data_IF_981025037227
#
_entry.id   IF_981025037227
#
_cell.length_a   1.000
_cell.length_b   1.000
_cell.length_c   1.000
_cell.angle_alpha   90.00
_cell.angle_beta   90.00
_cell.angle_gamma   90.00
#
_symmetry.space_group_name_H-M   'P 1'
#
loop_
_entity.id
_entity.type
_entity.pdbx_description
1 polymer ?
#
# COMPACT_ATOMS: atom_id res chain seq x y z
N UNK A 1 -7.04 -30.30 9.41
CA UNK A 1 -6.60 -30.84 8.45
C UNK A 1 -6.50 -29.25 7.84
N UNK A 2 -4.75 -28.71 7.45
CA UNK A 2 -4.58 -27.41 6.88
C UNK A 2 -5.33 -27.80 5.38
N UNK A 3 -6.32 -26.56 5.44
CA UNK A 3 -6.83 -26.63 3.53
C UNK A 3 -4.97 -26.16 3.31
N UNK A 4 -5.01 -26.74 2.08
CA UNK A 4 -3.67 -26.58 1.14
C UNK A 4 -4.23 -25.38 -0.17
N UNK A 5 -5.69 -25.29 -0.11
CA UNK A 5 -5.99 -24.38 -1.31
C UNK A 5 -6.13 -23.19 -0.79
N UNK A 6 -5.03 -22.28 -0.98
CA UNK A 6 -4.70 -20.58 -0.80
C UNK A 6 -5.63 -19.77 -1.41
N UNK A 7 -6.51 -20.23 -2.53
CA UNK A 7 -7.47 -19.83 -3.37
C UNK A 7 -8.80 -20.58 -3.19
N UNK A 8 -9.39 -19.81 -3.30
CA UNK A 8 -11.18 -20.42 -3.61
C UNK A 8 -12.31 -19.28 -4.57
N UNK A 9 -12.98 -20.10 -5.16
CA UNK A 9 -13.20 -19.90 -6.61
C UNK A 9 -14.49 -20.41 -6.60
N UNK A 10 -16.16 -19.57 -6.72
CA UNK A 10 -17.50 -20.16 -6.85
C UNK A 10 -17.90 -18.96 -7.76
N UNK A 11 -18.82 -19.69 -8.78
CA UNK A 11 -19.53 -19.41 -9.65
C UNK A 11 -21.01 -19.23 -9.26
N UNK A 12 -21.82 -18.28 -9.12
CA UNK A 12 -23.22 -18.00 -8.80
C UNK A 12 -23.98 -17.51 -9.90
N UNK A 13 -25.28 -18.33 -10.46
CA UNK A 13 -26.03 -18.01 -11.24
C UNK A 13 -27.17 -16.91 -10.49
N UNK A 14 -27.02 -15.82 -10.76
CA UNK A 14 -27.61 -15.03 -10.16
C UNK A 14 -29.45 -14.58 -11.33
N UNK A 15 -29.48 -14.90 -12.46
CA UNK A 15 -30.63 -15.19 -13.33
C UNK A 15 -30.09 -16.08 -14.59
N UNK A 16 -31.02 -15.86 -16.27
CA UNK A 16 -30.69 -16.22 -17.17
C UNK A 16 -29.59 -15.26 -17.64
N UNK A 17 -28.51 -16.35 -17.75
CA UNK A 17 -27.53 -15.64 -18.80
C UNK A 17 -26.58 -14.66 -17.61
N UNK A 18 -26.93 -14.28 -16.31
CA UNK A 18 -25.70 -14.24 -15.53
C UNK A 18 -25.71 -14.45 -14.53
N UNK A 19 -24.23 -14.44 -14.27
CA UNK A 19 -23.52 -15.32 -13.13
C UNK A 19 -22.62 -13.57 -12.48
N UNK A 20 -22.60 -14.11 -11.09
CA UNK A 20 -21.29 -14.07 -10.20
C UNK A 20 -20.09 -14.54 -10.21
N UNK A 21 -18.96 -14.32 -10.36
CA UNK A 21 -17.63 -14.89 -9.64
C UNK A 21 -17.23 -14.76 -8.74
N UNK A 22 -17.11 -14.89 -8.00
CA UNK A 22 -16.73 -14.73 -6.77
C UNK A 22 -15.52 -15.88 -6.50
N UNK A 23 -14.17 -15.50 -6.04
CA UNK A 23 -12.87 -15.53 -5.99
C UNK A 23 -12.10 -14.70 -4.48
N UNK A 24 -11.26 -15.79 -4.08
CA UNK A 24 -10.56 -15.19 -2.69
C UNK A 24 -9.64 -16.02 -3.02
N UNK A 25 -8.83 -15.10 -2.05
CA UNK A 25 -7.18 -15.53 -1.83
C UNK A 25 -6.60 -15.41 -0.59
N UNK A 26 -5.83 -15.88 -0.09
CA UNK A 26 -4.81 -15.22 0.79
C UNK A 26 -3.92 -14.21 0.62
N UNK A 27 -3.94 -13.01 1.23
CA UNK A 27 -2.78 -12.12 0.82
C UNK A 27 -1.44 -12.44 1.05
N UNK A 28 -1.10 -13.45 1.78
CA UNK A 28 0.06 -14.23 1.62
C UNK A 28 0.70 -14.67 -0.18
N UNK A 29 0.32 -15.16 -0.47
CA UNK A 29 0.27 -15.30 -2.65
C UNK A 29 0.08 -14.65 -3.27
N UNK A 30 -0.35 -13.24 -2.65
CA UNK A 30 -0.79 -12.30 -3.85
C UNK A 30 -1.23 -11.09 -2.86
N UNK A 31 -0.82 -10.28 -3.96
CA UNK A 31 -1.37 -8.54 -3.90
C UNK A 31 -2.40 -8.11 -4.69
N UNK A 32 -2.77 -6.48 -4.54
CA UNK A 32 -3.38 -6.18 -5.36
C UNK A 32 -3.08 -6.18 -7.12
N UNK A 33 -1.51 -5.83 -7.26
CA UNK A 33 -1.25 -6.04 -9.02
C UNK A 33 -1.44 -7.45 -8.95
N UNK A 34 -1.21 -8.55 -8.36
CA UNK A 34 -1.10 -10.20 -8.82
C UNK A 34 -2.95 -10.12 -9.00
N UNK A 35 -3.84 -9.53 -7.90
CA UNK A 35 -5.20 -9.70 -8.71
C UNK A 35 -5.43 -9.33 -9.86
N UNK A 36 -5.00 -8.22 -10.36
CA UNK A 36 -4.71 -7.41 -11.42
C UNK A 36 -4.33 -8.70 -12.67
N UNK A 37 -3.45 -8.91 -12.41
CA UNK A 37 -2.92 -9.89 -13.21
C UNK A 37 -3.29 -11.39 -13.36
N UNK A 38 -4.12 -11.96 -12.56
CA UNK A 38 -4.94 -13.37 -12.54
C UNK A 38 -5.97 -13.24 -13.62
N UNK A 39 -6.47 -11.78 -13.15
CA UNK A 39 -8.40 -10.72 -14.32
C UNK A 39 -7.74 -10.71 -15.57
N UNK A 40 -6.23 -10.50 -15.85
CA UNK A 40 -6.22 -10.42 -17.28
C UNK A 40 -6.00 -11.95 -17.80
N UNK A 41 -5.18 -12.67 -16.86
CA UNK A 41 -4.69 -14.06 -17.14
C UNK A 41 -5.80 -15.15 -17.30
N UNK A 42 -6.90 -14.78 -16.48
CA UNK A 42 -8.28 -15.34 -16.54
C UNK A 42 -8.60 -15.07 -18.19
N UNK A 43 -8.64 -13.57 -18.45
CA UNK A 43 -9.82 -13.19 -19.33
C UNK A 43 -9.04 -13.54 -20.53
N UNK A 44 -7.79 -13.97 -20.68
CA UNK A 44 -7.36 -14.56 -22.25
C UNK A 44 -7.29 -15.59 -22.30
N UNK A 45 -7.03 -16.43 -20.92
CA UNK A 45 -7.37 -17.98 -21.35
C UNK A 45 -8.63 -18.36 -21.71
N UNK A 46 -9.57 -17.80 -21.01
CA UNK A 46 -10.95 -17.72 -21.45
C UNK A 46 -11.36 -17.41 -22.85
N UNK A 47 -10.35 -16.56 -23.69
CA UNK A 47 -10.87 -16.20 -25.28
C UNK A 47 -9.71 -17.48 -25.90
N UNK A 48 -9.12 -18.41 -25.54
CA UNK A 48 -8.31 -19.64 -25.57
C UNK A 48 -6.88 -18.86 -26.52
N UNK A 49 -6.72 -17.49 -25.54
CA UNK A 49 -5.42 -16.80 -25.91
C UNK A 49 -4.12 -17.57 -25.20
N UNK A 50 -2.78 -17.73 -26.12
CA UNK A 50 -1.57 -18.34 -25.36
C UNK A 50 -0.98 -17.47 -23.99
N UNK A 51 -0.39 -17.72 -23.01
CA UNK A 51 -0.01 -17.09 -21.90
C UNK A 51 1.57 -17.47 -22.38
N UNK A 52 2.19 -15.78 -21.93
CA UNK A 52 3.95 -16.07 -22.45
C UNK A 52 4.42 -16.79 -20.85
N UNK A 53 5.07 -18.01 -21.29
CA UNK A 53 5.67 -18.69 -19.72
C UNK A 53 6.40 -17.84 -19.27
N UNK A 54 6.50 -17.72 -17.96
CA UNK A 54 6.79 -17.08 -16.67
C UNK A 54 8.41 -17.51 -16.70
N UNK A 55 9.58 -16.79 -16.54
CA UNK A 55 10.82 -16.77 -16.58
C UNK A 55 11.56 -17.56 -15.53
N UNK A 56 10.59 -16.75 -14.46
CA UNK A 56 11.11 -16.94 -12.64
C UNK A 56 9.96 -17.00 -11.86
N UNK A 57 10.09 -17.66 -10.83
CA UNK A 57 9.03 -17.49 -9.80
C UNK A 57 9.32 -16.78 -8.48
N UNK A 58 8.45 -16.60 -7.64
CA UNK A 58 8.00 -16.08 -6.29
C UNK A 58 9.33 -16.38 -5.99
N UNK A 59 9.88 -18.37 -5.93
CA UNK A 59 10.32 -18.81 -4.47
C UNK A 59 11.96 -17.95 -5.40
N UNK A 60 12.01 -17.99 -6.36
CA UNK A 60 13.25 -17.51 -6.89
C UNK A 60 13.51 -16.10 -6.78
N UNK A 61 12.67 -15.47 -6.58
CA UNK A 61 12.64 -13.81 -6.28
C UNK A 61 13.02 -13.46 -4.33
N UNK A 62 12.30 -14.61 -3.52
CA UNK A 62 12.19 -14.64 -2.33
C UNK A 62 14.01 -15.29 -1.90
N UNK A 63 14.56 -16.29 -2.30
CA UNK A 63 15.70 -16.45 -2.62
C UNK A 63 16.97 -15.34 -2.64
N UNK A 64 16.60 -14.50 -3.72
CA UNK A 64 16.96 -13.47 -4.22
C UNK A 64 17.41 -12.29 -3.36
N UNK A 65 16.28 -11.92 -2.50
CA UNK A 65 15.99 -11.17 -1.56
C UNK A 65 16.95 -11.41 -0.66
N UNK A 66 16.56 -12.71 0.08
CA UNK A 66 17.32 -12.95 1.37
C UNK A 66 18.84 -12.61 0.92
N UNK A 67 19.14 -13.05 -0.28
CA UNK A 67 20.74 -12.54 -0.14
C UNK A 67 21.01 -11.69 -0.43
N UNK A 68 20.00 -10.16 -0.81
CA UNK A 68 20.71 -8.87 -0.47
C UNK A 68 21.23 -8.23 0.67
N UNK A 69 22.26 -7.68 0.69
CA UNK A 69 22.65 -6.04 1.32
C UNK A 69 21.37 -4.96 1.79
N UNK A 70 20.77 -4.99 2.40
CA UNK A 70 19.67 -4.23 2.81
C UNK A 70 20.11 -3.45 4.08
N UNK A 71 21.94 -3.03 4.94
CA UNK A 71 21.93 -2.21 5.71
C UNK A 71 21.79 -0.72 5.23
N UNK A 72 22.21 -0.35 4.23
CA UNK A 72 22.05 1.14 3.64
C UNK A 72 20.45 1.63 4.48
N UNK A 73 19.28 0.44 3.76
CA UNK A 73 17.84 0.61 4.07
C UNK A 73 17.62 0.67 5.17
N UNK A 74 18.08 0.16 6.31
CA UNK A 74 18.12 -0.47 7.35
C UNK A 74 17.92 0.91 8.53
N UNK A 75 20.02 1.25 8.08
CA UNK A 75 20.42 2.65 8.39
C UNK A 75 19.57 3.34 8.60
N UNK A 76 18.67 3.85 7.13
CA UNK A 76 17.68 4.81 7.26
C UNK A 76 17.02 5.20 7.95
N UNK A 77 16.03 3.53 8.02
CA UNK A 77 14.71 3.78 8.81
C UNK A 77 14.72 3.46 9.96
N UNK A 78 16.10 3.43 10.90
CA UNK A 78 16.05 3.13 12.35
C UNK A 78 16.65 4.37 12.59
N UNK A 79 17.29 5.73 11.42
CA UNK A 79 17.67 6.66 11.73
C UNK A 79 16.34 7.68 11.78
N UNK A 80 15.06 7.30 11.15
CA UNK A 80 13.87 8.35 11.03
C UNK A 80 13.42 7.71 12.33
N UNK A 81 13.31 6.69 13.14
CA UNK A 81 12.86 6.27 14.58
C UNK A 81 14.02 6.22 15.83
N UNK A 82 14.88 7.26 15.74
CA UNK A 82 16.01 6.97 16.66
C UNK A 82 15.03 7.59 17.74
N UNK A 83 14.10 8.32 17.61
CA UNK A 83 13.19 9.04 18.63
C UNK A 83 11.68 7.90 18.61
N UNK A 84 11.53 8.03 20.20
CA UNK A 84 10.43 7.59 20.19
C UNK A 84 9.46 7.75 19.23
N UNK A 85 8.62 6.63 18.55
CA UNK A 85 7.31 6.85 17.66
C UNK A 85 6.34 7.72 18.06
N UNK A 86 5.35 8.18 17.93
CA UNK A 86 4.40 9.03 19.08
C UNK A 86 3.34 8.24 18.60
N UNK A 87 2.43 7.94 19.55
CA UNK A 87 0.95 7.18 19.52
C UNK A 87 -0.26 7.94 19.01
N UNK A 88 -0.84 7.80 18.09
CA UNK A 88 -1.57 8.69 17.45
C UNK A 88 -2.89 8.81 18.36
N UNK A 89 -3.28 9.86 18.97
CA UNK A 89 -4.07 10.19 20.24
C UNK A 89 -5.26 11.10 19.45
N UNK A 90 -6.17 10.03 18.86
CA UNK A 90 -7.48 10.49 18.41
C UNK A 90 -8.45 11.03 19.04
N UNK A 91 -9.69 11.72 18.67
CA UNK A 91 -10.64 11.79 19.61
C UNK A 91 -11.66 10.91 19.34
N UNK A 92 -11.67 9.51 19.81
CA UNK A 92 -12.61 8.39 19.63
C UNK A 92 -13.56 8.44 20.01
N UNK A 93 -15.03 7.92 19.24
CA UNK A 93 -15.99 7.73 20.09
C UNK A 93 -16.43 7.05 21.32
N UNK A 94 -15.32 6.04 21.49
CA UNK A 94 -15.05 4.68 22.38
C UNK A 94 -14.12 4.75 22.93
N UNK A 95 -13.68 3.86 24.32
CA UNK A 95 -12.80 3.26 25.03
C UNK A 95 -11.96 2.57 23.87
N UNK A 96 -10.36 2.59 23.52
CA UNK A 96 -9.80 1.38 23.00
C UNK A 96 -9.87 0.27 23.71
N UNK A 97 -10.51 -1.07 22.78
CA UNK A 97 -10.13 -2.12 23.18
C UNK A 97 -8.34 -2.25 23.85
N UNK A 98 -8.54 -3.13 24.80
CA UNK A 98 -6.83 -4.08 25.21
C UNK A 98 -6.65 -5.02 24.05
N UNK A 99 -7.76 -5.61 23.75
CA UNK A 99 -7.25 -6.31 22.60
C UNK A 99 -7.68 -5.67 21.10
N UNK A 100 -7.07 -5.80 20.13
CA UNK A 100 -7.08 -5.14 18.53
C UNK A 100 -8.33 -5.57 18.17
N UNK A 101 -9.36 -4.70 17.82
CA UNK A 101 -10.56 -5.45 17.03
C UNK A 101 -10.32 -5.18 15.58
N UNK A 102 -10.62 -6.27 15.03
CA UNK A 102 -10.67 -5.81 13.26
C UNK A 102 -11.86 -5.65 12.62
N UNK A 103 -13.07 -5.54 13.46
CA UNK A 103 -14.62 -4.73 12.98
C UNK A 103 -13.98 -3.44 12.25
N UNK A 104 -14.55 -3.33 11.36
CA UNK A 104 -14.36 -1.82 10.71
C UNK A 104 -15.46 -1.59 9.44
N UNK A 105 -15.74 -0.25 8.97
CA UNK A 105 -16.90 0.10 8.11
C UNK A 105 -16.04 0.73 6.86
N UNK A 106 -16.41 0.89 5.81
CA UNK A 106 -16.42 1.86 4.95
C UNK A 106 -17.11 2.92 4.86
N UNK A 107 -16.96 4.21 4.23
CA UNK A 107 -17.46 5.33 4.06
C UNK A 107 -17.08 5.86 2.69
N UNK A 108 -17.86 6.11 1.48
CA UNK A 108 -17.51 6.39 0.62
C UNK A 108 -17.99 8.20 0.55
N UNK A 109 -17.34 8.65 0.38
CA UNK A 109 -17.27 10.18 -0.21
C UNK A 109 -16.94 10.83 -1.41
N UNK A 110 -18.23 11.37 -1.77
CA UNK A 110 -17.74 11.92 -3.33
C UNK A 110 -17.14 13.43 -2.87
N UNK A 111 -15.77 13.15 -3.81
CA UNK A 111 -15.19 14.81 -3.44
C UNK A 111 -15.76 15.75 -4.68
N UNK A 112 -16.16 16.84 -4.08
CA UNK A 112 -16.95 18.01 -5.50
C UNK A 112 -16.22 18.49 -6.06
N UNK A 113 -15.24 18.47 -5.65
CA UNK A 113 -13.95 19.56 -6.11
C UNK A 113 -12.91 18.66 -6.57
N UNK A 114 -12.49 18.76 -8.10
CA UNK A 114 -11.66 18.10 -8.27
C UNK A 114 -10.48 18.93 -8.20
N UNK A 115 -9.27 18.63 -7.82
CA UNK A 115 -7.56 19.12 -7.66
C UNK A 115 -7.49 19.51 -8.92
N UNK A 116 -8.64 20.48 -10.34
CA UNK A 116 -7.96 20.81 -11.05
C UNK A 116 -6.88 22.45 -11.27
N UNK A 117 -7.44 22.77 -10.14
CA UNK A 117 -6.77 23.92 -9.90
C UNK A 117 -5.33 24.14 -9.40
N UNK A 118 -4.37 23.09 -9.55
CA UNK A 118 -2.98 22.77 -9.59
C UNK A 118 -2.46 22.28 -10.56
N UNK A 119 -2.01 23.48 -11.39
CA UNK A 119 -1.79 22.60 -12.95
C UNK A 119 -0.50 22.47 -13.16
N UNK A 120 0.30 21.94 -12.14
CA UNK A 120 1.44 21.10 -12.28
C UNK A 120 1.78 19.82 -11.66
N UNK A 121 0.79 19.14 -10.81
CA UNK A 121 0.78 18.03 -10.14
C UNK A 121 0.95 16.51 -11.20
N UNK A 122 2.26 16.19 -11.54
CA UNK A 122 2.66 15.04 -11.69
C UNK A 122 2.07 13.71 -11.07
N UNK A 123 1.66 12.70 -11.51
CA UNK A 123 0.69 11.75 -10.55
C UNK A 123 1.81 11.49 -9.11
N UNK A 124 2.62 11.57 -9.13
CA UNK A 124 3.84 11.47 -8.08
C UNK A 124 3.86 11.84 -6.79
N UNK A 125 3.39 13.68 -7.58
CA UNK A 125 2.99 14.85 -6.57
C UNK A 125 1.34 14.33 -5.91
N UNK A 126 0.65 14.14 -6.76
CA UNK A 126 -0.82 13.63 -5.96
C UNK A 126 -0.73 12.89 -4.77
N UNK A 127 -0.03 11.66 -4.83
CA UNK A 127 0.38 11.02 -3.98
C UNK A 127 0.71 11.81 -2.59
N UNK A 128 1.63 12.41 -2.58
CA UNK A 128 2.14 13.39 -1.89
C UNK A 128 1.46 14.88 -1.19
N UNK A 129 0.68 14.78 -2.11
CA UNK A 129 -0.30 15.97 -1.51
C UNK A 129 -1.24 15.73 -0.69
N UNK A 130 -1.84 14.27 -1.32
CA UNK A 130 -2.92 13.73 -0.63
C UNK A 130 -2.23 12.95 1.40
N UNK A 131 -1.01 12.22 1.26
CA UNK A 131 -0.67 12.34 2.35
C UNK A 131 -0.02 13.31 3.19
N UNK A 132 0.30 14.43 2.15
CA UNK A 132 0.81 15.78 3.27
C UNK A 132 -0.44 16.28 4.05
N UNK A 133 -1.46 16.34 2.96
CA UNK A 133 -3.19 16.69 3.61
C UNK A 133 -3.38 15.95 4.81
N UNK A 134 -3.54 14.01 4.45
CA UNK A 134 -4.04 13.72 5.45
C UNK A 134 -3.03 13.77 7.01
N UNK A 135 -1.88 14.07 6.69
CA UNK A 135 -0.75 13.97 8.21
C UNK A 135 -1.27 15.26 8.81
N UNK A 136 -1.44 16.50 8.11
CA UNK A 136 -2.55 17.78 8.27
C UNK A 136 -4.26 17.32 9.25
N UNK A 137 -4.82 16.66 8.75
CA UNK A 137 -5.59 15.91 9.29
C UNK A 137 -5.64 15.61 10.47
N UNK A 138 -4.41 14.59 10.49
CA UNK A 138 -4.40 13.92 11.90
C UNK A 138 -3.93 14.97 12.84
N UNK A 139 -2.37 15.73 12.78
CA UNK A 139 -2.62 17.18 13.32
C UNK A 139 -3.68 17.57 14.12
N UNK A 140 -4.48 18.02 12.79
CA UNK A 140 -5.62 19.06 13.52
C UNK A 140 -6.63 17.83 14.42
N UNK A 141 -6.73 17.19 13.97
CA UNK A 141 -7.60 15.92 15.07
C UNK A 141 -6.60 15.49 16.28
N UNK A 142 -6.05 15.21 16.69
CA UNK A 142 -5.50 14.51 17.49
C UNK A 142 -3.85 16.16 18.51
N UNK A 143 -3.90 17.23 17.93
CA UNK A 143 -3.30 17.87 18.13
C UNK A 143 -2.01 17.84 18.02
N UNK A 144 -1.49 16.59 17.68
CA UNK A 144 0.23 16.18 17.96
C UNK A 144 0.74 16.93 16.48
N UNK A 145 2.37 16.97 16.77
CA UNK A 145 2.88 17.85 15.92
C UNK A 145 3.86 16.60 15.15
N UNK A 146 3.99 15.24 15.41
CA UNK A 146 4.56 14.07 14.96
C UNK A 146 3.87 13.54 14.83
N UNK A 147 4.02 12.64 13.42
CA UNK A 147 2.88 12.06 12.87
C UNK A 147 3.14 10.81 11.92
N UNK A 148 2.92 9.10 12.44
CA UNK A 148 3.44 8.72 11.29
C UNK A 148 2.19 8.04 10.88
N UNK A 149 2.40 7.18 9.10
CA UNK A 149 1.44 7.17 7.98
C UNK A 149 1.85 6.00 7.82
N UNK A 150 0.98 4.51 8.15
CA UNK A 150 1.39 3.52 7.05
C UNK A 150 1.07 4.08 5.51
N UNK A 151 2.35 3.58 4.65
CA UNK A 151 1.74 3.70 3.40
C UNK A 151 2.07 2.25 2.46
N UNK A 152 1.22 1.70 2.01
CA UNK A 152 1.59 0.25 0.63
C UNK A 152 2.08 1.35 -0.20
N UNK A 153 3.99 0.03 -0.76
CA UNK A 153 3.97 0.68 -1.81
C UNK A 153 4.23 -0.58 -2.77
N UNK A 154 4.59 -0.86 -3.99
CA UNK A 154 4.80 -1.43 -4.22
C UNK A 154 6.25 -2.51 -4.17
N UNK A 155 6.90 -3.53 -3.86
CA UNK A 155 8.24 -3.95 -4.12
C UNK A 155 8.53 -4.64 -5.21
N UNK A 156 7.92 -4.38 -6.41
CA UNK A 156 8.44 -4.99 -7.51
C UNK A 156 9.27 -3.84 -7.98
N UNK A 157 10.63 -3.99 -8.41
CA UNK A 157 11.12 -3.44 -8.93
C UNK A 157 12.36 -3.28 -9.76
N UNK A 158 11.92 -4.96 -10.28
CA UNK A 158 12.39 -5.82 -11.49
C UNK A 158 11.56 -5.88 -12.37
N UNK A 159 11.89 -6.18 -14.09
CA UNK A 159 11.16 -6.11 -14.91
C UNK A 159 10.45 -7.73 -14.70
N UNK A 160 11.21 -8.84 -14.02
CA UNK A 160 10.85 -9.86 -13.97
C UNK A 160 10.23 -10.40 -12.96
N UNK A 161 9.54 -9.23 -12.20
CA UNK A 161 9.25 -9.16 -10.95
C UNK A 161 7.49 -8.42 -11.46
N UNK A 162 7.08 -8.27 -12.56
CA UNK A 162 6.13 -7.18 -13.11
C UNK A 162 4.74 -8.21 -13.30
N UNK A 163 5.11 -9.06 -14.05
CA UNK A 163 3.82 -9.82 -14.28
C UNK A 163 4.22 -11.10 -13.18
N UNK A 164 4.60 -11.18 -11.95
CA UNK A 164 4.70 -12.32 -11.32
C UNK A 164 3.31 -12.02 -10.23
N UNK A 165 3.15 -13.43 -9.96
CA UNK A 165 2.01 -13.90 -8.94
C UNK A 165 2.85 -13.73 -7.63
N UNK A 166 2.50 -12.77 -6.60
CA UNK A 166 2.96 -13.26 -4.93
C UNK A 166 2.67 -11.95 -4.36
N UNK A 167 3.57 -12.10 -3.40
CA UNK A 167 3.25 -10.92 -2.49
C UNK A 167 4.20 -9.81 -2.83
N UNK A 168 4.33 -8.57 -2.91
CA UNK A 168 4.75 -7.73 -3.44
C UNK A 168 4.76 -6.39 -2.40
N UNK A 169 3.87 -6.48 -1.80
CA UNK A 169 3.45 -5.26 -1.05
C UNK A 169 4.69 -5.00 -0.17
N UNK A 170 5.05 -3.88 -0.01
CA UNK A 170 5.93 -3.31 1.29
C UNK A 170 4.54 -1.99 2.11
N UNK A 171 4.84 -2.46 3.80
CA UNK A 171 4.49 -0.88 4.16
C UNK A 171 5.27 0.06 4.94
N UNK A 172 5.74 1.58 4.34
CA UNK A 172 6.50 2.37 4.91
C UNK A 172 5.81 2.74 5.56
N UNK A 173 6.52 3.36 6.75
CA UNK A 173 6.31 4.28 8.02
C UNK A 173 6.59 5.33 7.85
N UNK A 174 5.71 6.56 7.29
CA UNK A 174 5.99 7.57 6.63
C UNK A 174 5.81 8.87 7.92
N UNK A 175 6.95 9.00 8.62
CA UNK A 175 7.07 10.20 10.01
C UNK A 175 7.27 11.26 9.37
N UNK A 176 6.16 12.23 9.79
CA UNK A 176 6.09 13.66 9.45
C UNK A 176 5.93 14.94 11.02
N UNK A 177 6.67 15.79 10.05
CA UNK A 177 6.23 16.82 11.22
C UNK A 177 5.26 18.05 10.83
N UNK A 178 4.18 17.80 11.11
CA UNK A 178 3.54 18.57 10.59
C UNK A 178 2.90 20.14 11.60
N UNK A 179 3.91 20.65 12.00
CA UNK A 179 3.96 21.73 13.10
C UNK A 179 3.06 23.25 12.37
N UNK A 180 2.21 23.49 13.79
CA UNK A 180 1.63 25.14 13.31
C UNK A 180 2.29 26.35 12.77
N UNK A 181 3.76 26.03 13.01
CA UNK A 181 3.53 26.99 12.22
C UNK A 181 4.31 27.35 10.77
N UNK A 182 4.57 25.96 10.48
CA UNK A 182 4.47 25.50 9.29
C UNK A 182 3.85 25.76 7.85
N UNK A 183 3.95 26.48 6.69
CA UNK A 183 3.06 26.36 5.68
C UNK A 183 3.14 25.15 5.44
N UNK A 184 1.55 24.69 4.52
CA UNK A 184 1.45 23.94 3.74
C UNK A 184 2.46 23.16 2.33
N UNK A 185 3.11 24.24 1.40
CA UNK A 185 3.83 24.56 0.82
C UNK A 185 5.21 23.44 1.90
N UNK A 186 5.81 23.58 2.90
CA UNK A 186 6.96 23.53 3.89
C UNK A 186 7.16 22.20 3.61
N UNK A 187 5.46 22.29 4.63
CA UNK A 187 5.61 20.31 5.02
C UNK A 187 5.56 19.39 3.94
N UNK A 188 4.96 19.80 2.15
CA UNK A 188 4.80 19.18 0.97
C UNK A 188 6.41 18.39 0.50
N UNK A 189 7.02 19.93 0.78
CA UNK A 189 8.64 19.70 0.65
C UNK A 189 8.76 18.78 1.14
N UNK A 190 8.98 18.51 2.32
CA UNK A 190 9.72 17.73 3.61
C UNK A 190 9.12 16.42 3.55
N UNK A 191 7.84 15.96 2.97
CA UNK A 191 7.32 14.74 2.93
C UNK A 191 7.85 14.41 1.49
N UNK A 192 7.57 15.33 0.13
CA UNK A 192 8.16 14.69 -0.47
C UNK A 192 9.76 14.18 -0.82
N UNK A 193 10.95 15.06 0.07
CA UNK A 193 11.92 14.36 -0.11
C UNK A 193 12.12 12.96 0.47
N UNK A 194 11.24 13.24 1.68
CA UNK A 194 10.96 12.23 3.04
C UNK A 194 10.63 10.60 1.59
N UNK A 195 9.65 10.93 0.50
CA UNK A 195 9.00 9.70 -0.21
C UNK A 195 9.71 9.63 -1.12
N UNK A 196 10.78 10.76 -2.32
CA UNK A 196 12.07 10.31 -2.38
C UNK A 196 12.86 9.11 -1.80
N UNK A 197 13.50 9.03 -0.70
CA UNK A 197 14.19 8.62 -0.12
C UNK A 197 13.53 7.12 0.42
N UNK A 198 12.38 7.06 1.02
CA UNK A 198 11.33 5.86 1.64
C UNK A 198 11.61 5.06 0.09
N UNK A 199 11.51 6.10 -1.23
CA UNK A 199 11.04 5.06 -2.41
C UNK A 199 13.07 4.05 -2.76
N UNK A 200 13.76 4.45 -2.83
CA UNK A 200 15.34 3.88 -2.54
C UNK A 200 15.02 2.90 -1.42
N UNK A 201 14.96 3.17 -0.71
CA UNK A 201 15.27 2.30 0.82
C UNK A 201 13.72 1.12 0.80
N UNK A 202 12.71 1.11 0.12
CA UNK A 202 11.64 0.67 0.32
C UNK A 202 11.88 -0.98 0.37
N UNK A 203 12.81 -1.84 0.11
CA UNK A 203 13.10 -3.02 0.24
C UNK A 203 13.68 -3.42 1.72
N UNK A 204 12.58 -2.64 2.49
CA UNK A 204 12.44 -3.45 4.18
C UNK A 204 10.97 -4.28 4.85
N UNK A 205 11.40 -5.14 5.26
CA UNK A 205 10.43 -5.93 5.22
C UNK A 205 10.55 -7.22 4.98
#
# INVERSE_FOLDING_TARGET
MKSSAVIRVKIAKIAEQRYVLLYDMHHIISDGFSINIIMKEFSALYHEQALEPLSVQYKDYSEWMQARDLNKQREFWLSQFEDEAPVIDLPYDYARPNQQSFTGKTVSVKCLRTFKGYPSIVSNDRHMILLSSFMVLLHKYSRQEDVVVGSPISGRTHRDTEDMLGMFVNTLAMRSYPERNKTFSQLLDEVRELALKAMITKNIL
#
